data_IF_771168279004
#
_entry.id   IF_771168279004
#
_cell.length_a   1.000
_cell.length_b   1.000
_cell.length_c   1.000
_cell.angle_alpha   90.00
_cell.angle_beta   90.00
_cell.angle_gamma   90.00
#
_symmetry.space_group_name_H-M   'P 1'
#
loop_
_entity.id
_entity.type
_entity.pdbx_description
1 polymer ?
#
# COMPACT_ATOMS: atom_id res chain seq x y z
N UNK A 1 -17.34 19.65 -2.33
CA UNK A 1 -17.41 19.26 -0.96
C UNK A 1 -18.89 18.98 -1.06
N UNK A 2 -19.63 17.71 -1.01
CA UNK A 2 -21.24 17.15 0.01
C UNK A 2 -21.33 16.96 1.19
N UNK A 3 -21.99 17.78 1.39
CA UNK A 3 -21.92 18.05 3.05
C UNK A 3 -23.14 17.17 3.21
N UNK A 4 -23.17 16.24 4.28
CA UNK A 4 -24.53 15.52 4.66
C UNK A 4 -24.71 16.12 6.11
N UNK A 5 -26.20 16.47 6.50
CA UNK A 5 -26.55 16.85 7.80
C UNK A 5 -27.74 15.84 8.28
N UNK A 6 -27.31 15.14 9.41
CA UNK A 6 -28.47 14.48 10.24
C UNK A 6 -28.91 15.03 11.07
N UNK A 7 -30.25 15.08 11.19
CA UNK A 7 -30.74 15.58 12.64
C UNK A 7 -31.60 14.44 13.04
N UNK A 8 -30.85 14.06 14.56
CA UNK A 8 -31.56 12.95 15.26
C UNK A 8 -32.66 13.77 16.08
N UNK A 9 -34.16 13.40 15.86
CA UNK A 9 -34.69 13.26 16.69
C UNK A 9 -35.62 12.28 17.85
N UNK A 10 -36.28 12.21 18.89
CA UNK A 10 -36.84 11.26 19.33
C UNK A 10 -38.09 10.45 18.67
N UNK A 11 -37.75 9.36 18.47
CA UNK A 11 -39.10 8.85 18.38
C UNK A 11 -40.44 8.39 19.56
N UNK A 12 -41.36 9.56 19.00
CA UNK A 12 -42.35 9.41 19.57
C UNK A 12 -43.24 8.03 19.25
N UNK A 13 -43.75 7.03 20.67
CA UNK A 13 -44.42 5.99 20.55
C UNK A 13 -45.53 6.48 20.51
N UNK A 14 -45.94 5.55 19.82
CA UNK A 14 -47.86 6.05 19.33
C UNK A 14 -48.81 5.15 20.56
N UNK A 15 -49.36 6.54 20.92
CA UNK A 15 -50.57 5.68 22.11
C UNK A 15 -51.34 4.77 22.13
N UNK A 16 -51.25 3.64 22.05
CA UNK A 16 -52.43 2.58 21.88
C UNK A 16 -53.96 2.60 22.11
N UNK A 17 -55.03 3.17 21.23
CA UNK A 17 -56.01 3.40 21.30
C UNK A 17 -56.96 1.61 21.76
N UNK A 18 -57.39 2.02 23.25
CA UNK A 18 -57.84 0.46 23.71
C UNK A 18 -59.02 0.41 22.47
N UNK A 19 -59.93 -1.05 21.97
CA UNK A 19 -60.73 -1.11 21.50
C UNK A 19 -60.56 -2.49 21.35
N UNK A 20 -61.04 -3.80 22.78
CA UNK A 20 -60.97 -4.88 22.63
C UNK A 20 -63.05 -5.81 22.79
N UNK A 21 -63.31 -6.24 22.47
CA UNK A 21 -63.89 -6.96 22.46
C UNK A 21 -64.47 -7.56 23.28
N UNK A 22 -65.99 -7.80 24.23
CA UNK A 22 -66.29 -8.81 25.37
C UNK A 22 -65.94 -10.36 25.43
N UNK A 23 -65.48 -10.71 26.66
CA UNK A 23 -65.45 -12.50 26.15
C UNK A 23 -65.37 -12.93 27.89
N UNK A 24 -66.07 -12.58 28.94
CA UNK A 24 -66.27 -13.77 30.24
C UNK A 24 -65.52 -14.84 29.98
N UNK A 25 -65.17 -15.33 31.30
CA UNK A 25 -65.45 -15.95 32.76
C UNK A 25 -64.07 -16.57 33.22
N UNK A 26 -64.80 -15.93 34.59
CA UNK A 26 -64.37 -17.19 36.31
C UNK A 26 -62.84 -17.72 36.47
N UNK A 27 -61.94 -17.88 37.73
CA UNK A 27 -62.68 -17.26 39.40
C UNK A 27 -61.59 -17.67 39.88
N UNK A 28 -61.16 -16.75 40.99
CA UNK A 28 -60.01 -17.42 41.62
C UNK A 28 -59.28 -16.45 42.54
N UNK A 29 -60.07 -16.03 43.64
CA UNK A 29 -59.50 -14.84 44.71
C UNK A 29 -58.44 -15.04 45.52
N UNK A 30 -57.25 -14.44 45.93
CA UNK A 30 -56.43 -14.35 47.15
C UNK A 30 -55.72 -13.29 47.05
N UNK A 31 -56.22 -12.61 48.00
CA UNK A 31 -55.25 -11.40 49.14
C UNK A 31 -54.36 -10.52 48.57
N UNK A 32 -54.56 -9.22 48.66
CA UNK A 32 -53.03 -8.08 48.59
C UNK A 32 -52.25 -8.14 49.70
N UNK A 33 -50.84 -7.22 49.31
CA UNK A 33 -50.90 -6.12 49.88
C UNK A 33 -50.07 -5.17 48.52
N UNK A 34 -50.42 -3.84 48.60
CA UNK A 34 -49.26 -3.47 48.04
C UNK A 34 -48.47 -2.50 48.80
N UNK A 35 -47.22 -3.14 48.08
CA UNK A 35 -46.09 -2.02 48.54
C UNK A 35 -45.82 -0.27 47.89
N UNK A 36 -47.02 -0.04 48.73
CA UNK A 36 -46.94 1.46 47.77
C UNK A 36 -45.12 2.33 48.30
N UNK A 37 -44.58 3.11 47.11
CA UNK A 37 -43.12 3.66 47.27
C UNK A 37 -42.58 4.38 45.78
N UNK A 38 -43.56 5.00 45.21
CA UNK A 38 -43.34 5.67 44.32
C UNK A 38 -42.97 7.47 45.25
N UNK A 39 -42.23 8.51 45.09
CA UNK A 39 -41.70 9.68 45.02
C UNK A 39 -42.32 10.47 44.49
N UNK A 40 -43.01 11.28 44.59
CA UNK A 40 -43.94 12.01 44.53
C UNK A 40 -42.65 13.26 43.90
N UNK A 41 -42.81 13.10 42.68
CA UNK A 41 -42.36 14.51 41.70
C UNK A 41 -42.74 15.46 42.33
N UNK A 42 -42.06 16.25 42.58
CA UNK A 42 -42.75 17.78 42.61
C UNK A 42 -43.46 18.53 41.68
N UNK A 43 -44.42 19.17 41.46
CA UNK A 43 -44.58 19.89 39.81
C UNK A 43 -44.13 20.70 39.98
N UNK A 44 -42.93 20.76 39.14
CA UNK A 44 -42.31 22.09 38.61
C UNK A 44 -42.74 22.43 37.46
N UNK A 45 -43.30 23.38 37.11
CA UNK A 45 -43.36 24.32 35.69
C UNK A 45 -41.50 24.63 35.24
N UNK A 46 -41.10 23.23 34.28
CA UNK A 46 -40.11 23.47 33.82
C UNK A 46 -40.31 23.73 32.32
N UNK A 47 -39.90 25.54 32.20
CA UNK A 47 -39.35 25.29 30.66
C UNK A 47 -38.86 24.58 29.80
N UNK A 48 -39.22 23.99 28.19
CA UNK A 48 -38.76 23.37 27.52
C UNK A 48 -37.56 23.74 26.95
N UNK A 49 -37.07 23.88 27.32
CA UNK A 49 -35.47 24.54 27.12
C UNK A 49 -35.49 23.73 25.73
N UNK A 50 -34.72 24.22 24.41
CA UNK A 50 -34.62 23.82 23.34
C UNK A 50 -33.32 23.25 23.34
N UNK A 51 -32.69 21.98 23.43
CA UNK A 51 -31.25 21.47 23.67
C UNK A 51 -30.48 22.09 22.26
N UNK A 52 -29.25 22.57 22.43
CA UNK A 52 -28.95 22.63 21.54
C UNK A 52 -28.69 22.08 20.51
N UNK A 53 -28.56 22.37 19.48
CA UNK A 53 -28.55 21.72 18.19
C UNK A 53 -27.19 22.01 17.88
N UNK A 54 -26.62 20.25 18.05
CA UNK A 54 -25.36 20.03 17.32
C UNK A 54 -25.21 19.63 16.12
N UNK A 55 -24.63 20.81 14.76
CA UNK A 55 -24.39 20.36 13.54
C UNK A 55 -23.02 19.68 13.75
N UNK A 56 -23.00 18.10 13.35
CA UNK A 56 -22.03 17.89 13.07
C UNK A 56 -21.39 17.74 11.30
N UNK A 57 -20.73 18.46 10.99
CA UNK A 57 -20.48 18.81 9.53
C UNK A 57 -19.45 18.02 9.02
N UNK A 58 -19.89 16.27 8.70
CA UNK A 58 -19.02 14.93 8.51
C UNK A 58 -18.57 15.26 6.91
N UNK A 59 -17.54 16.03 6.58
CA UNK A 59 -17.02 16.20 5.40
C UNK A 59 -17.16 14.81 4.83
N UNK A 60 -17.80 14.07 3.66
CA UNK A 60 -17.83 12.53 3.79
C UNK A 60 -16.34 13.27 2.20
N UNK A 61 -15.62 11.82 2.56
CA UNK A 61 -14.51 12.13 1.11
C UNK A 61 -15.15 12.36 -0.28
N UNK A 62 -14.20 12.78 -1.18
CA UNK A 62 -14.73 13.12 -2.69
C UNK A 62 -14.39 11.07 -3.18
N UNK A 63 -15.69 11.18 -4.42
CA UNK A 63 -14.98 9.81 -4.81
C UNK A 63 -13.77 9.72 -5.71
N UNK A 64 -12.92 10.70 -5.18
CA UNK A 64 -11.53 10.89 -5.91
C UNK A 64 -10.53 10.28 -4.87
N UNK A 65 -11.25 10.67 -3.70
CA UNK A 65 -10.22 10.30 -2.30
C UNK A 65 -10.26 8.61 -1.86
N UNK A 66 -11.12 7.93 -2.43
CA UNK A 66 -11.60 6.72 -2.12
C UNK A 66 -10.60 5.98 -2.57
N UNK A 67 -9.81 5.27 -1.97
CA UNK A 67 -8.84 4.11 -2.48
C UNK A 67 -9.51 2.82 -2.95
N UNK A 68 -8.50 2.70 -4.46
CA UNK A 68 -9.38 1.36 -5.29
C UNK A 68 -8.75 0.36 -4.36
N UNK A 69 -9.37 -1.00 -4.89
CA UNK A 69 -8.62 -2.08 -4.48
C UNK A 69 -7.55 -2.29 -6.05
N UNK A 70 -6.71 -3.38 -5.37
CA UNK A 70 -5.29 -3.44 -6.40
C UNK A 70 -5.83 -3.97 -7.41
N UNK A 71 -6.89 -4.70 -7.55
CA UNK A 71 -6.81 -5.90 -8.66
C UNK A 71 -7.43 -4.54 -9.91
N UNK A 72 -8.30 -4.01 -9.44
CA UNK A 72 -9.01 -2.55 -10.29
C UNK A 72 -8.14 -1.62 -11.07
N UNK A 73 -7.19 -1.10 -9.61
CA UNK A 73 -6.57 -0.13 -10.01
C UNK A 73 -5.70 -0.68 -11.07
N UNK A 74 -4.87 -1.87 -10.78
CA UNK A 74 -3.70 -2.44 -11.91
C UNK A 74 -4.16 -2.85 -13.15
N UNK A 75 -5.80 -3.70 -13.39
CA UNK A 75 -6.41 -3.37 -14.48
C UNK A 75 -6.42 -2.06 -15.45
N UNK A 76 -7.34 -1.40 -14.50
CA UNK A 76 -6.78 0.33 -15.27
C UNK A 76 -5.52 0.49 -15.79
N UNK A 77 -4.57 0.76 -14.79
CA UNK A 77 -3.35 1.16 -15.03
C UNK A 77 -2.96 0.45 -16.22
N UNK A 78 -2.94 -1.31 -16.77
CA UNK A 78 -2.80 -1.70 -18.12
C UNK A 78 -3.21 -1.44 -18.71
N UNK A 79 -4.59 -0.93 -18.76
CA UNK A 79 -5.67 -0.54 -19.87
C UNK A 79 -5.50 0.94 -20.56
N UNK A 80 -5.52 1.84 -19.44
CA UNK A 80 -5.06 3.54 -19.93
C UNK A 80 -3.88 4.04 -20.26
N UNK A 81 -2.55 3.47 -19.25
CA UNK A 81 -1.76 4.08 -19.17
C UNK A 81 -0.69 4.26 -20.70
N UNK A 82 -0.54 5.52 -21.11
CA UNK A 82 0.57 5.45 -22.15
C UNK A 82 1.50 6.34 -21.70
N UNK A 83 2.96 6.24 -21.53
CA UNK A 83 4.23 7.02 -21.63
C UNK A 83 4.56 7.63 -22.90
N UNK A 84 3.99 7.06 -24.27
CA UNK A 84 4.28 7.70 -25.55
C UNK A 84 3.63 8.79 -26.06
N UNK A 85 2.43 8.73 -24.93
CA UNK A 85 1.43 10.09 -25.56
C UNK A 85 1.72 11.04 -26.07
N UNK A 86 1.37 11.38 -26.92
CA UNK A 86 2.01 13.48 -27.01
C UNK A 86 1.07 14.16 -26.57
N UNK A 87 0.16 14.03 -26.07
CA UNK A 87 -1.46 15.00 -25.86
C UNK A 87 -1.44 15.10 -24.47
N UNK A 88 -1.40 13.87 -23.81
CA UNK A 88 -0.98 14.34 -22.25
C UNK A 88 0.19 14.30 -21.68
N UNK A 89 0.08 15.34 -21.28
CA UNK A 89 1.47 16.26 -20.33
C UNK A 89 1.70 15.58 -19.53
N UNK A 90 2.70 15.51 -18.83
CA UNK A 90 3.11 14.98 -17.43
C UNK A 90 2.51 15.98 -16.49
N UNK A 91 1.65 15.55 -15.62
CA UNK A 91 1.21 16.46 -14.22
C UNK A 91 1.12 14.84 -12.82
N UNK A 92 0.90 15.75 -11.83
CA UNK A 92 0.52 15.01 -10.69
C UNK A 92 -0.53 14.72 -10.52
N UNK A 93 -1.43 16.04 -11.08
CA UNK A 93 -3.02 16.46 -11.08
C UNK A 93 -3.83 15.08 -12.00
N UNK A 94 -2.79 14.70 -13.23
CA UNK A 94 -3.27 13.73 -14.13
C UNK A 94 -4.01 12.52 -13.87
N UNK A 95 -5.65 11.71 -14.25
CA UNK A 95 -5.80 11.14 -13.73
C UNK A 95 -5.22 9.59 -13.65
N UNK A 96 -4.36 9.14 -14.44
CA UNK A 96 -3.45 8.17 -14.11
C UNK A 96 -2.64 8.26 -13.20
N UNK A 97 -1.86 9.50 -12.18
CA UNK A 97 -0.94 9.51 -11.58
C UNK A 97 -2.20 9.42 -9.96
N UNK A 98 -3.22 9.81 -10.09
CA UNK A 98 -4.48 9.47 -9.00
C UNK A 98 -5.06 8.12 -9.38
N UNK A 99 -5.13 7.67 -9.80
CA UNK A 99 -5.46 6.46 -10.03
C UNK A 99 -4.30 5.37 -9.89
N UNK A 100 -3.05 5.55 -9.91
CA UNK A 100 -1.90 5.32 -9.06
C UNK A 100 -1.97 5.10 -7.62
N UNK A 101 -1.58 7.05 -7.57
CA UNK A 101 -1.80 6.95 -5.95
C UNK A 101 -3.33 6.30 -4.87
N UNK A 102 -4.43 6.45 -5.85
CA UNK A 102 -5.31 5.71 -5.00
C UNK A 102 -5.26 4.21 -4.86
N UNK A 103 -4.18 3.33 -6.09
CA UNK A 103 -4.12 2.09 -5.94
C UNK A 103 -2.87 1.91 -4.54
N UNK A 104 -2.68 2.40 -4.82
CA UNK A 104 -1.25 2.48 -3.74
C UNK A 104 -1.80 2.66 -2.37
N UNK A 105 -3.01 3.91 -2.12
CA UNK A 105 -3.59 3.53 -0.79
C UNK A 105 -3.80 2.25 -0.55
N UNK A 106 -5.14 1.66 -1.43
CA UNK A 106 -5.97 0.76 -1.34
C UNK A 106 -4.82 -0.80 -1.06
N UNK A 107 -3.73 -0.63 -1.71
CA UNK A 107 -2.49 -1.97 -1.01
C UNK A 107 -1.91 -1.44 -0.03
N UNK A 108 -1.76 -0.14 0.57
CA UNK A 108 -1.28 0.35 2.15
C UNK A 108 -1.84 -0.12 3.01
N UNK A 109 -3.63 0.02 2.63
CA UNK A 109 -4.43 -0.30 3.72
C UNK A 109 -4.59 -2.01 3.48
N UNK A 110 -4.42 -2.54 2.57
CA UNK A 110 -4.42 -3.90 2.19
C UNK A 110 -3.30 -4.89 3.54
N UNK A 111 -2.21 -4.20 3.25
CA UNK A 111 -0.62 -4.78 3.90
C UNK A 111 -0.51 -4.46 5.09
N UNK A 112 -1.45 -3.69 5.78
CA UNK A 112 -1.47 -2.78 6.96
C UNK A 112 0.14 -1.49 7.34
N UNK A 113 0.68 -1.52 8.08
CA UNK A 113 1.41 -0.67 9.10
C UNK A 113 2.78 -0.70 9.11
N UNK A 114 2.87 -2.30 8.66
CA UNK A 114 4.41 -3.18 8.82
C UNK A 114 5.17 -2.66 7.38
N UNK A 115 4.47 -2.20 6.50
CA UNK A 115 5.22 -2.20 5.31
C UNK A 115 4.45 -0.34 4.74
N UNK A 116 5.81 0.41 3.86
CA UNK A 116 5.60 1.14 3.61
C UNK A 116 5.02 1.24 2.09
N UNK A 117 4.23 1.50 1.56
CA UNK A 117 3.93 1.31 -0.19
C UNK A 117 4.18 2.99 -0.45
N UNK A 118 4.60 2.63 -1.86
CA UNK A 118 5.06 3.71 -2.66
C UNK A 118 4.95 3.45 -4.01
N UNK A 119 4.18 4.64 -4.87
CA UNK A 119 4.48 4.43 -6.50
C UNK A 119 5.24 5.48 -7.01
N UNK A 120 5.24 5.50 -8.19
CA UNK A 120 5.70 6.24 -8.83
C UNK A 120 5.49 6.07 -10.86
N UNK A 121 4.97 7.18 -11.07
CA UNK A 121 4.49 7.24 -12.70
C UNK A 121 5.99 7.98 -13.31
N UNK A 122 6.71 8.29 -12.53
CA UNK A 122 8.02 9.68 -13.23
C UNK A 122 8.19 10.51 -12.46
N UNK A 123 9.22 10.87 -12.43
CA UNK A 123 9.36 12.65 -11.96
C UNK A 123 9.71 13.47 -12.74
N UNK A 124 8.64 14.43 -13.28
CA UNK A 124 9.14 15.56 -14.19
C UNK A 124 8.42 15.53 -15.90
N UNK A 125 8.75 13.51 -15.81
CA UNK A 125 7.81 13.39 -16.96
C UNK A 125 7.54 11.58 -17.05
N UNK A 126 6.74 11.26 -17.91
CA UNK A 126 6.28 9.88 -17.50
C UNK A 126 7.14 8.87 -17.93
N UNK A 127 7.13 8.05 -16.82
CA UNK A 127 7.89 7.02 -16.45
C UNK A 127 7.37 5.74 -17.86
N UNK A 128 9.12 5.29 -18.58
CA UNK A 128 8.18 4.19 -19.04
C UNK A 128 8.20 2.81 -18.68
N UNK A 129 8.52 2.68 -17.42
CA UNK A 129 7.92 1.47 -16.44
C UNK A 129 7.43 2.00 -15.25
N UNK A 130 6.61 2.24 -15.15
CA UNK A 130 5.59 2.66 -13.65
C UNK A 130 6.06 1.78 -12.71
N UNK A 131 5.66 1.89 -11.27
CA UNK A 131 5.95 0.67 -10.79
C UNK A 131 5.02 1.00 -8.95
N UNK A 132 4.83 0.20 -7.96
CA UNK A 132 4.38 0.32 -7.17
C UNK A 132 5.31 -0.71 -6.05
N UNK A 133 6.13 -0.49 -5.44
CA UNK A 133 6.55 -0.82 -4.17
C UNK A 133 6.15 -0.91 -2.40
N UNK A 134 6.87 -2.45 -2.31
CA UNK A 134 6.38 -2.72 -0.68
C UNK A 134 7.97 -2.88 0.04
N UNK A 135 7.92 -1.79 0.97
CA UNK A 135 9.63 -2.10 1.65
C UNK A 135 8.83 -2.07 3.33
N UNK A 136 9.88 -2.94 4.15
CA UNK A 136 10.19 -2.26 5.22
C UNK A 136 10.21 -1.18 5.84
N UNK A 137 9.85 -0.76 6.90
CA UNK A 137 10.05 0.89 7.54
C UNK A 137 11.43 1.11 7.57
N UNK A 138 12.21 0.68 7.51
CA UNK A 138 14.03 0.66 7.80
C UNK A 138 14.64 0.62 6.18
N UNK A 139 14.14 -0.19 5.47
CA UNK A 139 14.43 -0.55 3.99
C UNK A 139 14.79 0.42 3.09
N UNK A 140 15.85 0.88 2.29
CA UNK A 140 16.20 1.34 1.06
C UNK A 140 15.38 1.61 -0.22
N UNK A 141 14.96 1.82 -0.75
CA UNK A 141 14.08 1.57 -2.08
C UNK A 141 15.67 1.82 -3.34
N UNK A 142 16.97 2.56 -2.70
CA UNK A 142 18.28 2.58 -3.48
C UNK A 142 18.94 1.76 -3.63
N UNK A 143 19.30 0.76 -2.42
CA UNK A 143 20.08 -0.39 -2.26
C UNK A 143 19.71 -1.15 -1.18
N UNK A 144 18.34 -1.44 -0.46
CA UNK A 144 17.75 -2.44 0.23
C UNK A 144 16.91 -3.61 -0.48
N UNK A 145 16.17 -4.67 -0.09
CA UNK A 145 15.01 -5.55 -0.47
C UNK A 145 13.78 -4.77 -0.54
N UNK A 146 13.12 -5.32 -1.13
CA UNK A 146 11.95 -4.89 -1.07
C UNK A 146 10.77 -5.53 -2.12
N UNK A 147 9.56 -5.72 -1.97
CA UNK A 147 8.58 -6.28 -3.12
C UNK A 147 8.19 -5.00 -3.94
N UNK A 148 8.11 -5.48 -4.93
CA UNK A 148 7.45 -4.83 -6.43
C UNK A 148 6.95 -4.80 -7.22
N UNK A 149 5.46 -4.10 -7.55
CA UNK A 149 4.86 -4.50 -9.02
C UNK A 149 5.58 -3.55 -9.94
N UNK A 150 6.04 -3.78 -11.11
CA UNK A 150 6.53 -3.43 -12.11
C UNK A 150 6.03 -3.80 -13.55
N UNK A 151 5.61 -2.44 -14.33
CA UNK A 151 4.64 -2.84 -15.38
C UNK A 151 5.97 -2.82 -16.34
N UNK A 152 5.27 -3.56 -17.66
CA UNK A 152 5.89 -3.57 -18.78
C UNK A 152 5.82 -2.31 -19.50
N UNK A 153 6.52 -1.55 -20.15
CA UNK A 153 6.71 -0.49 -21.02
C UNK A 153 5.72 -0.38 -21.78
N UNK A 154 5.15 -1.38 -22.39
CA UNK A 154 4.13 -1.68 -23.35
C UNK A 154 2.69 -1.76 -22.92
N UNK A 155 2.02 -1.99 -21.44
CA UNK A 155 1.42 -2.08 -20.14
C UNK A 155 0.80 -3.46 -20.81
N UNK A 156 2.11 -4.36 -21.48
CA UNK A 156 1.13 -5.33 -21.84
C UNK A 156 0.83 -6.44 -20.36
N UNK A 157 1.72 -5.99 -19.04
CA UNK A 157 1.54 -7.14 -18.35
C UNK A 157 2.40 -6.37 -17.03
N UNK A 158 2.68 -7.03 -15.69
CA UNK A 158 2.62 -6.11 -14.68
C UNK A 158 3.74 -7.41 -13.85
N UNK A 159 4.87 -7.48 -13.55
CA UNK A 159 5.51 -8.28 -12.49
C UNK A 159 5.50 -8.20 -10.99
N UNK A 160 5.17 -9.06 -10.07
CA UNK A 160 4.90 -8.77 -9.05
C UNK A 160 6.84 -10.26 -8.45
N UNK A 161 7.45 -8.89 -8.10
CA UNK A 161 8.61 -9.32 -8.02
C UNK A 161 9.22 -9.20 -6.57
N UNK A 162 10.27 -9.52 -5.93
CA UNK A 162 11.33 -9.26 -4.76
C UNK A 162 12.43 -8.77 -5.69
N UNK A 163 12.96 -7.11 -5.61
CA UNK A 163 13.88 -6.69 -6.28
C UNK A 163 14.33 -5.84 -5.08
N UNK A 164 15.66 -5.06 -5.72
CA UNK A 164 16.60 -4.42 -4.96
C UNK A 164 17.08 -3.20 -5.74
N UNK A 165 17.81 -2.32 -4.60
CA UNK A 165 17.88 -0.92 -4.87
C UNK A 165 19.40 -0.80 -5.63
N UNK A 166 19.43 -0.31 -6.96
CA UNK A 166 20.85 -0.38 -7.11
C UNK A 166 20.97 1.61 -7.68
N UNK A 167 19.76 2.42 -7.27
CA UNK A 167 20.74 3.61 -7.29
C UNK A 167 21.41 4.56 -6.89
N UNK A 168 21.75 3.47 -5.60
CA UNK A 168 22.79 4.37 -4.49
C UNK A 168 24.53 3.53 -5.01
N UNK A 169 23.87 2.56 -5.21
CA UNK A 169 25.34 1.54 -5.69
C UNK A 169 25.79 1.74 -6.75
N UNK A 170 25.15 2.52 -7.58
CA UNK A 170 25.56 2.81 -9.35
C UNK A 170 26.79 4.21 -8.74
N UNK A 171 25.76 5.08 -7.67
CA UNK A 171 26.20 6.40 -7.50
C UNK A 171 27.83 6.11 -6.89
N UNK A 172 27.57 5.43 -6.00
CA UNK A 172 28.50 5.22 -5.35
C UNK A 172 30.36 4.57 -6.13
N UNK A 173 29.54 3.17 -6.40
CA UNK A 173 30.61 2.20 -7.14
C UNK A 173 30.79 2.17 -8.66
N UNK A 174 29.72 3.02 -9.40
CA UNK A 174 29.75 2.69 -10.69
C UNK A 174 28.75 1.40 -11.04
N UNK A 175 28.57 1.53 -12.48
CA UNK A 175 27.77 0.35 -13.04
C UNK A 175 27.92 -1.44 -12.76
N UNK A 176 29.63 -1.66 -12.87
CA UNK A 176 30.25 -2.53 -12.77
C UNK A 176 30.09 -3.35 -11.55
N UNK A 177 30.42 -2.79 -10.38
CA UNK A 177 30.27 -2.95 -9.02
C UNK A 177 28.91 -3.07 -8.68
N UNK A 178 27.86 -2.31 -8.94
CA UNK A 178 26.70 -2.11 -8.75
C UNK A 178 26.15 -3.48 -8.92
N UNK A 179 26.33 -3.78 -10.22
CA UNK A 179 25.96 -5.21 -10.62
C UNK A 179 25.90 -6.24 -10.47
N UNK A 180 27.51 -6.60 -9.63
CA UNK A 180 28.16 -7.80 -9.21
C UNK A 180 27.17 -7.99 -7.53
N UNK A 181 27.35 -6.75 -7.23
CA UNK A 181 25.93 -6.87 -5.49
C UNK A 181 24.79 -7.43 -6.08
N UNK A 182 24.01 -6.97 -7.10
CA UNK A 182 23.16 -6.94 -7.40
C UNK A 182 22.74 -8.89 -7.74
N UNK A 183 24.15 -9.17 -8.31
CA UNK A 183 23.88 -10.68 -8.65
C UNK A 183 24.41 -11.53 -7.63
N UNK A 184 25.33 -11.08 -6.59
CA UNK A 184 25.63 -11.50 -5.36
C UNK A 184 24.27 -11.57 -4.52
N UNK A 185 23.70 -10.40 -4.62
CA UNK A 185 21.92 -10.66 -3.41
C UNK A 185 21.25 -11.60 -4.62
N UNK A 186 20.98 -11.90 -5.52
CA UNK A 186 19.86 -12.48 -6.88
C UNK A 186 20.48 -14.08 -5.84
N UNK A 187 21.93 -14.49 -5.84
CA UNK A 187 22.34 -15.91 -5.74
C UNK A 187 22.20 -15.95 -4.07
N UNK A 188 22.35 -15.58 -3.25
CA UNK A 188 22.23 -16.24 -1.98
C UNK A 188 20.44 -16.24 -1.91
N UNK A 189 19.61 -15.17 -2.21
CA UNK A 189 18.36 -14.83 -2.10
C UNK A 189 18.08 -16.39 -2.27
N UNK A 190 17.97 -16.26 -3.63
CA UNK A 190 17.50 -17.44 -4.55
C UNK A 190 17.88 -19.15 -3.65
N UNK A 191 18.90 -19.10 -3.44
CA UNK A 191 19.69 -20.36 -2.95
C UNK A 191 18.64 -20.76 -1.30
N UNK A 192 18.96 -19.46 -0.98
CA UNK A 192 17.91 -19.55 0.35
C UNK A 192 16.28 -19.41 0.33
N UNK A 193 15.74 -19.17 -0.87
CA UNK A 193 14.33 -19.42 -0.91
C UNK A 193 14.20 -21.14 -1.83
N UNK A 194 15.14 -21.56 -2.56
CA UNK A 194 14.88 -22.86 -2.65
C UNK A 194 15.25 -23.82 -2.34
N UNK A 195 16.21 -23.82 -1.33
CA UNK A 195 17.40 -24.53 -0.03
C UNK A 195 15.97 -24.74 1.13
N UNK A 196 15.41 -23.31 1.84
CA UNK A 196 14.56 -23.52 2.89
C UNK A 196 12.76 -23.69 2.42
N UNK A 197 12.82 -23.94 0.98
CA UNK A 197 11.35 -24.17 0.49
C UNK A 197 10.66 -23.27 0.70
N UNK A 198 11.00 -21.44 1.11
CA UNK A 198 10.17 -20.80 2.07
C UNK A 198 8.81 -20.15 1.10
N UNK A 199 8.94 -20.95 -0.41
CA UNK A 199 7.78 -20.68 -1.48
C UNK A 199 6.96 -22.09 -1.75
N UNK A 200 5.15 -22.07 -1.52
CA UNK A 200 4.67 -22.95 -1.55
C UNK A 200 4.83 -23.91 -3.07
N UNK A 201 4.56 -25.24 -2.77
CA UNK A 201 4.71 -25.80 -4.31
C UNK A 201 4.25 -24.87 -5.58
N UNK A 202 4.53 -24.46 -6.59
CA UNK A 202 3.35 -24.25 -7.81
C UNK A 202 2.89 -22.81 -7.50
N UNK A 203 3.93 -21.68 -6.59
CA UNK A 203 3.49 -20.22 -6.02
C UNK A 203 4.11 -19.75 -7.50
N UNK A 204 4.43 -20.31 -8.84
CA UNK A 204 4.17 -19.38 -10.39
C UNK A 204 5.16 -18.77 -10.24
N UNK A 205 6.33 -18.04 -8.59
CA UNK A 205 7.54 -17.26 -8.84
C UNK A 205 8.90 -18.06 -9.60
N UNK A 206 9.17 -17.04 -10.66
CA UNK A 206 9.92 -17.78 -11.74
C UNK A 206 11.17 -17.10 -10.51
N UNK A 207 12.75 -18.39 -10.66
CA UNK A 207 14.12 -17.14 -10.07
C UNK A 207 14.91 -17.65 -11.25
N UNK A 208 14.46 -18.49 -12.52
CA UNK A 208 15.65 -18.31 -13.53
C UNK A 208 15.82 -16.69 -13.65
N UNK A 209 17.03 -17.17 -14.50
CA UNK A 209 17.92 -16.30 -14.76
C UNK A 209 17.14 -15.14 -16.34
N UNK A 210 17.22 -14.05 -16.66
CA UNK A 210 16.66 -12.99 -17.46
C UNK A 210 15.05 -13.24 -17.53
N UNK A 211 14.18 -13.61 -17.12
CA UNK A 211 13.06 -13.75 -16.56
C UNK A 211 12.21 -12.92 -16.51
N UNK A 212 12.79 -11.27 -16.37
CA UNK A 212 11.95 -10.26 -16.51
C UNK A 212 12.18 -9.83 -18.08
N UNK A 213 11.74 -9.84 -18.81
CA UNK A 213 11.06 -8.40 -19.48
C UNK A 213 10.54 -7.29 -19.54
N UNK A 214 10.98 -6.67 -19.22
CA UNK A 214 10.26 -5.29 -19.27
C UNK A 214 9.35 -4.42 -20.85
N UNK A 215 9.87 -4.78 -21.75
CA UNK A 215 9.32 -4.48 -23.21
C UNK A 215 9.92 -3.09 -23.73
N UNK A 216 11.24 -2.81 -22.48
CA UNK A 216 11.38 -1.43 -22.64
C UNK A 216 12.24 -1.16 -23.84
N UNK A 217 11.60 -0.84 -24.60
CA UNK A 217 12.60 -0.27 -26.17
C UNK A 217 13.72 0.80 -25.88
N UNK A 218 14.06 0.96 -26.90
CA UNK A 218 15.11 2.52 -27.26
C UNK A 218 14.93 3.70 -26.30
N UNK A 219 15.53 4.15 -25.67
CA UNK A 219 14.80 5.43 -24.64
C UNK A 219 14.39 4.92 -23.12
N UNK A 220 14.61 3.96 -23.09
CA UNK A 220 13.93 3.33 -21.39
C UNK A 220 15.60 3.13 -20.50
N UNK A 221 16.17 4.46 -20.05
CA UNK A 221 17.37 4.13 -19.98
C UNK A 221 17.91 3.21 -18.65
N UNK A 222 16.23 2.97 -17.75
CA UNK A 222 16.57 2.51 -16.49
C UNK A 222 15.92 0.96 -16.44
N UNK A 223 15.44 0.43 -17.62
CA UNK A 223 14.38 -0.59 -17.60
C UNK A 223 15.93 -1.96 -17.50
N UNK A 224 16.83 -1.89 -18.43
CA UNK A 224 17.66 -3.12 -17.69
C UNK A 224 18.40 -3.10 -16.83
N UNK A 225 18.53 -1.85 -15.68
CA UNK A 225 19.02 -2.00 -14.46
C UNK A 225 17.85 -2.26 -13.46
N UNK A 226 16.26 -1.99 -13.91
CA UNK A 226 15.76 -3.50 -12.74
C UNK A 226 15.41 -4.22 -13.33
N UNK A 227 15.64 -4.94 -14.61
CA UNK A 227 15.89 -6.09 -14.68
C UNK A 227 16.78 -6.89 -14.16
N UNK A 228 18.00 -6.50 -14.17
CA UNK A 228 18.82 -6.91 -13.16
C UNK A 228 18.44 -7.08 -11.71
N UNK A 229 17.82 -5.79 -11.03
CA UNK A 229 17.61 -6.27 -9.87
C UNK A 229 16.63 -7.03 -9.43
N UNK A 230 15.74 -7.68 -9.79
CA UNK A 230 15.03 -8.35 -9.46
C UNK A 230 15.49 -10.00 -9.48
N UNK A 231 15.02 -10.16 -8.48
CA UNK A 231 14.94 -11.34 -7.56
C UNK A 231 14.31 -12.49 -7.62
N UNK A 232 13.44 -12.42 -7.60
CA UNK A 232 12.41 -13.21 -8.13
C UNK A 232 11.05 -12.72 -8.37
N UNK A 233 10.12 -12.94 -9.83
CA UNK A 233 9.01 -12.45 -9.67
C UNK A 233 7.88 -13.75 -10.56
N UNK A 234 6.59 -12.98 -10.25
CA UNK A 234 5.89 -13.50 -11.05
C UNK A 234 4.77 -12.57 -12.09
N UNK A 235 4.83 -12.82 -13.64
CA UNK A 235 4.09 -12.02 -14.64
C UNK A 235 2.74 -12.58 -14.63
N UNK A 236 2.05 -11.09 -14.26
CA UNK A 236 0.60 -11.31 -14.82
C UNK A 236 0.24 -10.47 -16.00
N UNK A 237 -0.05 -10.95 -16.95
CA UNK A 237 -0.44 -10.51 -18.69
C UNK A 237 -2.04 -9.93 -18.41
N UNK A 238 -1.67 -8.75 -19.11
CA UNK A 238 -3.21 -7.74 -19.00
C UNK A 238 -4.76 -8.45 -19.55
N UNK A 239 -5.37 -8.39 -18.90
CA UNK A 239 -6.64 -9.02 -19.06
C UNK A 239 -6.27 -10.15 -18.65
N UNK A 240 -5.46 -11.11 -17.70
CA UNK A 240 -5.27 -12.25 -16.46
C UNK A 240 -4.93 -11.54 -15.39
N UNK A 241 -5.04 -10.94 -14.85
CA UNK A 241 -4.99 -10.23 -13.55
C UNK A 241 -6.08 -11.57 -13.14
N UNK A 242 -5.17 -12.34 -11.55
CA UNK A 242 -6.24 -12.76 -10.56
C UNK A 242 -6.92 -12.00 -9.94
N UNK A 243 -8.04 -13.01 -9.29
CA UNK A 243 -8.70 -12.11 -8.61
C UNK A 243 -7.75 -11.49 -6.81
N UNK A 244 -8.56 -10.33 -6.91
CA UNK A 244 -7.94 -9.52 -5.31
C UNK A 244 -7.49 -10.30 -4.42
N UNK A 245 -8.55 -11.45 -4.15
CA UNK A 245 -8.15 -12.38 -2.97
C UNK A 245 -6.36 -13.06 -3.52
N UNK A 246 -6.39 -13.56 -4.19
CA UNK A 246 -5.40 -14.27 -5.13
C UNK A 246 -4.05 -13.14 -5.20
N UNK A 247 -4.49 -12.48 -5.79
CA UNK A 247 -3.57 -11.20 -5.40
C UNK A 247 -2.70 -10.79 -4.32
N UNK A 248 -3.90 -10.52 -3.43
CA UNK A 248 -3.05 -10.35 -1.82
C UNK A 248 -2.69 -11.53 -0.99
N UNK A 249 -3.06 -12.94 -1.88
CA UNK A 249 -1.80 -13.86 -1.10
C UNK A 249 -0.34 -14.00 -1.81
N UNK A 250 -0.70 -13.93 -3.01
CA UNK A 250 0.78 -13.78 -3.69
C UNK A 250 1.56 -13.00 -3.15
N UNK A 251 1.06 -11.65 -2.56
CA UNK A 251 1.87 -10.52 -1.97
C UNK A 251 2.12 -10.70 -0.27
N UNK A 252 1.52 -11.60 -0.08
CA UNK A 252 1.70 -12.22 1.43
C UNK A 252 3.07 -13.24 1.28
N UNK A 253 2.70 -14.33 0.36
CA UNK A 253 3.90 -15.06 -0.01
C UNK A 253 5.07 -14.19 -0.23
N UNK A 254 4.94 -13.47 -1.31
CA UNK A 254 6.51 -12.97 -1.21
C UNK A 254 7.12 -12.05 -0.17
N UNK A 255 5.87 -11.68 0.42
CA UNK A 255 6.50 -10.45 2.13
C UNK A 255 6.88 -11.58 2.77
N UNK A 256 6.59 -12.97 3.17
CA UNK A 256 7.12 -13.92 4.10
C UNK A 256 8.17 -14.48 3.77
N UNK A 257 8.68 -14.56 2.45
CA UNK A 257 9.71 -14.66 2.11
C UNK A 257 11.42 -13.80 2.12
N UNK A 258 10.60 -12.61 2.07
CA UNK A 258 11.03 -11.36 1.88
C UNK A 258 11.36 -11.08 3.58
N UNK A 259 10.49 -11.27 4.07
CA UNK A 259 10.77 -10.78 6.21
C UNK A 259 11.75 -12.00 6.74
N UNK A 260 11.62 -13.57 5.74
CA UNK A 260 12.61 -14.20 6.45
C UNK A 260 14.23 -13.76 5.49
N UNK A 261 13.95 -13.32 4.49
CA UNK A 261 15.75 -12.40 3.89
C UNK A 261 15.81 -11.47 5.16
N UNK A 262 15.15 -10.89 5.49
CA UNK A 262 15.92 -9.22 6.04
C UNK A 262 15.91 -10.30 8.14
N UNK A 263 15.51 -11.08 8.57
CA UNK A 263 16.12 -12.16 9.37
C UNK A 263 17.00 -12.96 9.27
N UNK A 264 17.76 -13.25 8.48
CA UNK A 264 18.43 -14.12 8.43
C UNK A 264 19.69 -13.66 8.59
N UNK A 265 20.60 -14.18 9.85
CA UNK A 265 21.70 -13.39 10.09
C UNK A 265 22.81 -13.45 8.91
N UNK A 266 23.14 -14.37 8.55
CA UNK A 266 24.20 -14.11 7.84
C UNK A 266 23.75 -13.18 6.33
N UNK A 267 22.71 -13.21 5.77
CA UNK A 267 22.26 -11.59 4.92
C UNK A 267 22.82 -10.42 5.76
N UNK A 268 22.50 -10.43 7.19
CA UNK A 268 22.43 -8.92 7.78
C UNK A 268 23.89 -8.79 7.97
N UNK A 269 24.44 -10.06 8.43
CA UNK A 269 26.16 -10.08 8.59
C UNK A 269 26.74 -9.71 7.70
N UNK A 270 26.46 -10.34 6.52
CA UNK A 270 28.00 -10.92 5.74
C UNK A 270 27.68 -9.82 4.17
N UNK A 271 26.02 -9.88 4.33
CA UNK A 271 25.86 -8.41 2.96
C UNK A 271 25.41 -7.46 2.77
N UNK A 272 24.57 -7.19 3.84
CA UNK A 272 24.19 -5.59 4.17
C UNK A 272 24.57 -5.23 4.76
N UNK A 273 25.01 -5.80 5.86
CA UNK A 273 25.62 -4.77 7.13
C UNK A 273 27.36 -3.93 6.45
N UNK A 274 27.51 -4.77 5.37
CA UNK A 274 29.04 -3.97 5.17
C UNK A 274 28.88 -3.22 3.89
N UNK A 275 27.62 -3.59 2.92
CA UNK A 275 27.45 -2.48 2.08
C UNK A 275 26.90 -0.84 2.04
N UNK A 276 26.16 -1.47 3.15
CA UNK A 276 25.65 -0.36 4.07
C UNK A 276 26.50 0.67 4.59
N UNK A 277 27.24 0.07 5.37
CA UNK A 277 28.94 0.74 5.88
C UNK A 277 29.72 1.62 4.84
N UNK A 278 30.33 0.94 3.93
CA UNK A 278 30.59 1.61 2.62
C UNK A 278 29.74 2.36 1.89
N UNK A 279 28.37 2.52 1.55
CA UNK A 279 27.99 3.55 1.32
C UNK A 279 27.96 4.89 1.92
N UNK A 280 27.35 4.12 3.50
CA UNK A 280 27.65 5.55 4.60
C UNK A 280 29.29 5.98 4.42
N UNK A 281 30.22 5.27 4.63
CA UNK A 281 31.68 5.67 4.39
C UNK A 281 32.11 6.60 2.78
N UNK A 282 31.28 6.77 2.00
CA UNK A 282 31.33 6.86 0.58
C UNK A 282 30.80 8.72 0.85
N UNK A 283 29.19 8.58 1.06
CA UNK A 283 28.41 9.79 1.98
C UNK A 283 29.35 10.93 3.10
N UNK A 284 29.97 10.33 3.41
CA UNK A 284 30.95 11.01 4.50
C UNK A 284 31.86 12.00 3.53
N UNK A 285 33.08 10.61 3.18
CA UNK A 285 33.87 11.31 2.15
C UNK A 285 33.44 12.61 1.35
N UNK A 286 32.24 12.51 0.65
CA UNK A 286 31.74 13.26 -0.24
C UNK A 286 31.51 14.65 0.50
N UNK A 287 30.74 14.85 1.32
CA UNK A 287 30.58 15.72 2.91
C UNK A 287 31.74 16.45 2.77
N UNK A 288 32.86 15.68 3.21
CA UNK A 288 33.91 16.12 3.83
C UNK A 288 34.26 16.77 2.59
N UNK A 289 34.87 16.57 1.61
CA UNK A 289 35.28 17.37 0.19
C UNK A 289 34.43 18.37 -0.17
N UNK A 290 33.14 18.61 -0.64
CA UNK A 290 32.17 19.80 -0.55
C UNK A 290 32.04 20.98 0.61
N UNK A 291 32.54 20.35 1.75
CA UNK A 291 32.65 21.70 3.29
C UNK A 291 34.17 22.21 3.14
N UNK A 292 34.99 21.41 2.37
CA UNK A 292 36.72 21.71 2.16
C UNK A 292 36.98 22.94 1.42
N UNK A 293 36.41 23.68 1.02
CA UNK A 293 36.25 25.13 0.24
C UNK A 293 36.04 26.45 0.42
N UNK A 294 36.70 26.47 1.51
CA UNK A 294 36.94 28.33 1.63
C UNK A 294 38.33 28.46 2.15
N UNK A 295 39.27 28.83 1.45
CA UNK A 295 39.88 29.46 1.91
C UNK A 295 39.41 30.95 2.02
N UNK A 296 39.56 31.36 3.05
CA UNK A 296 39.61 32.36 4.32
C UNK A 296 40.71 33.37 3.62
N UNK A 297 40.28 34.13 2.58
CA UNK A 297 41.13 35.53 1.72
C UNK A 297 41.73 36.27 3.14
N UNK A 298 43.05 36.34 3.28
CA UNK A 298 43.26 37.16 4.47
C UNK A 298 43.76 38.13 3.52
#
# INVERSE_FOLDING_TARGET
AVFASLSIRRATRPSASAGDDEGEAADGTAHADPMDGAPDCPGGGGVVGEWPRVELRLKLPSPEDVPTRLHDGLERILAEYNSSSRTARFSKEHPWCRLLERTERGLQRAVGSGFAVRSSMGKGAWAKVPWISLSGPTESMQHGLFAQFLFRADMSGIYLCLAQGTARLKAAFGHTAAHKHLEHVNRFVRGMVLDEQLLPSGSGLCTLPDFVDLRAGKGAALAPDYEKAVVMSRLYVRGQLPSEAELLGHINELLDAYSKVLRDDFYLTNIKKPIDAELMAVERRSRAAAGGERPERS
#
